data_IF_481799419429
#
_entry.id   IF_481799419429
#
_cell.length_a   1.000
_cell.length_b   1.000
_cell.length_c   1.000
_cell.angle_alpha   90.00
_cell.angle_beta   90.00
_cell.angle_gamma   90.00
#
_symmetry.space_group_name_H-M   'P 1'
#
loop_
_entity.id
_entity.type
_entity.pdbx_description
1 polymer ?
#
# COMPACT_ATOMS: atom_id res chain seq x y z
N UNK A 1 -12.77 -15.43 2.20
CA UNK A 1 -11.86 -15.45 1.40
C UNK A 1 -10.97 -13.97 1.67
N UNK A 2 -9.53 -14.13 1.79
CA UNK A 2 -8.58 -13.57 2.77
C UNK A 2 -8.12 -12.80 1.14
N UNK A 3 -8.10 -11.37 1.02
CA UNK A 3 -6.93 -11.00 0.22
C UNK A 3 -5.85 -10.32 1.41
N UNK A 4 -4.56 -10.98 0.67
CA UNK A 4 -3.65 -11.21 1.51
C UNK A 4 -2.29 -11.06 0.61
N UNK A 5 -1.11 -10.31 0.56
CA UNK A 5 -0.45 -10.36 -0.75
C UNK A 5 0.81 -9.54 -0.18
N UNK A 6 1.95 -9.73 -0.37
CA UNK A 6 3.42 -9.18 0.43
C UNK A 6 3.73 -7.51 0.27
N UNK A 7 2.48 -7.08 -0.96
CA UNK A 7 2.69 -5.64 -1.51
C UNK A 7 1.43 -4.74 -1.55
N UNK A 8 0.79 -5.50 -0.77
CA UNK A 8 -0.64 -5.08 -0.12
C UNK A 8 -0.67 -5.29 1.54
N UNK A 9 -1.09 -3.99 1.45
CA UNK A 9 -1.15 -3.66 3.54
C UNK A 9 -2.68 -4.40 3.69
N UNK A 10 -2.21 -4.97 4.99
CA UNK A 10 -2.97 -6.25 5.72
C UNK A 10 -3.87 -5.03 6.43
N UNK A 11 -5.46 -5.36 6.46
CA UNK A 11 -6.65 -5.26 6.85
C UNK A 11 -6.51 -6.00 8.03
N UNK A 12 -6.12 -5.86 9.56
CA UNK A 12 -6.27 -6.53 10.87
C UNK A 12 -7.67 -6.36 11.16
N UNK A 13 -8.48 -5.75 11.16
CA UNK A 13 -9.83 -5.77 11.10
C UNK A 13 -10.80 -4.33 11.50
N UNK A 14 -12.00 -4.23 11.83
CA UNK A 14 -12.36 -3.05 12.06
C UNK A 14 -13.41 -2.92 13.16
N UNK A 15 -13.63 -1.73 13.23
CA UNK A 15 -14.70 -1.30 14.58
C UNK A 15 -15.60 -0.33 13.88
N UNK A 16 -17.22 -0.91 14.07
CA UNK A 16 -18.30 -0.50 13.81
C UNK A 16 -19.32 -0.42 15.21
N UNK A 17 -19.10 0.82 15.69
CA UNK A 17 -19.58 0.98 16.98
C UNK A 17 -20.29 2.22 16.51
N UNK A 18 -21.69 2.60 17.17
CA UNK A 18 -22.38 3.71 16.93
C UNK A 18 -22.26 4.25 15.53
N UNK A 19 -21.91 5.53 15.64
CA UNK A 19 -21.93 6.35 14.19
C UNK A 19 -20.19 5.89 13.73
N UNK A 20 -19.45 5.83 14.61
CA UNK A 20 -18.07 5.92 14.35
C UNK A 20 -17.58 4.15 13.41
N UNK A 21 -16.91 4.65 12.23
CA UNK A 21 -16.63 3.57 11.82
C UNK A 21 -14.74 3.57 11.72
N UNK A 22 -14.39 2.75 12.14
CA UNK A 22 -12.68 2.31 12.03
C UNK A 22 -12.09 1.60 10.94
N UNK A 23 -10.95 1.31 10.16
CA UNK A 23 -10.00 0.48 10.10
C UNK A 23 -9.00 0.16 10.82
N UNK A 24 -8.21 -0.89 10.81
CA UNK A 24 -7.08 -0.84 11.62
C UNK A 24 -6.31 -1.93 10.66
N UNK A 25 -5.13 -1.08 10.27
CA UNK A 25 -4.15 -2.23 9.51
C UNK A 25 -2.90 -1.83 10.11
N UNK A 26 -2.20 -3.17 9.63
CA UNK A 26 -0.40 -2.94 10.06
C UNK A 26 0.10 -1.69 10.13
N UNK A 27 0.99 -2.05 10.95
CA UNK A 27 1.63 -0.31 11.23
C UNK A 27 3.08 -0.77 10.00
N UNK A 28 3.44 0.15 9.32
CA UNK A 28 4.36 0.32 8.31
C UNK A 28 5.21 1.58 8.61
N UNK A 29 6.90 0.95 8.99
CA UNK A 29 7.72 2.09 9.52
C UNK A 29 7.67 3.27 8.88
N UNK A 30 7.74 2.76 7.30
CA UNK A 30 8.50 3.97 6.50
C UNK A 30 8.29 5.07 5.89
N UNK A 31 6.69 5.43 6.61
CA UNK A 31 6.03 6.07 5.98
C UNK A 31 5.28 5.92 4.94
N UNK A 32 4.34 7.02 4.37
CA UNK A 32 3.65 7.48 2.85
C UNK A 32 5.67 7.27 1.69
N UNK A 33 5.07 6.83 0.91
CA UNK A 33 5.99 7.23 0.13
C UNK A 33 5.85 8.76 -0.54
N UNK A 34 5.41 9.29 -0.58
CA UNK A 34 4.83 10.91 -1.21
C UNK A 34 5.69 11.61 -0.19
N UNK A 35 5.65 11.55 1.41
CA UNK A 35 6.26 12.13 2.28
C UNK A 35 8.05 12.25 1.95
N UNK A 36 8.86 10.68 1.95
CA UNK A 36 10.49 10.41 1.37
C UNK A 36 10.58 11.09 0.19
N UNK A 37 9.51 10.65 -1.04
CA UNK A 37 9.56 11.31 -2.61
C UNK A 37 9.91 12.89 -2.40
N UNK A 38 9.20 13.80 -1.65
CA UNK A 38 9.11 15.20 -2.18
C UNK A 38 9.26 15.84 -1.12
N UNK A 39 10.07 15.15 -0.22
CA UNK A 39 10.90 15.66 1.14
C UNK A 39 12.63 15.91 0.49
N UNK A 40 12.57 17.25 0.77
CA UNK A 40 14.38 17.96 -0.19
C UNK A 40 14.99 17.16 0.66
N UNK A 41 14.94 17.04 2.11
CA UNK A 41 15.94 16.59 2.67
C UNK A 41 15.89 14.57 2.78
N UNK A 42 14.71 14.25 2.40
CA UNK A 42 14.71 12.90 2.74
C UNK A 42 14.50 12.17 1.36
N UNK A 43 14.70 12.87 0.13
CA UNK A 43 14.42 12.40 -1.28
C UNK A 43 15.91 11.83 -1.63
N UNK A 44 16.96 12.18 -1.33
CA UNK A 44 18.17 11.57 -1.56
C UNK A 44 18.38 10.25 -0.82
N UNK A 45 17.87 10.27 0.31
CA UNK A 45 17.90 8.92 1.13
C UNK A 45 17.33 7.57 0.34
N UNK A 46 16.45 7.68 -0.89
CA UNK A 46 15.50 6.92 -1.13
C UNK A 46 16.27 6.57 -2.72
N UNK A 47 17.24 6.02 -2.77
CA UNK A 47 18.15 5.89 -4.22
C UNK A 47 17.38 4.93 -5.36
N UNK A 48 17.91 5.35 -6.61
CA UNK A 48 17.20 4.62 -7.57
C UNK A 48 16.91 2.85 -7.46
N UNK A 49 17.92 2.05 -7.20
CA UNK A 49 17.37 1.11 -6.99
C UNK A 49 16.12 0.83 -5.62
N UNK A 50 16.32 1.23 -4.53
CA UNK A 50 14.64 1.57 -4.01
C UNK A 50 14.18 1.75 -4.63
N UNK A 51 14.38 3.12 -5.10
CA UNK A 51 12.88 3.32 -6.06
C UNK A 51 12.15 2.28 -6.97
N UNK A 52 13.15 1.39 -7.97
CA UNK A 52 12.75 0.61 -8.52
C UNK A 52 12.16 -0.80 -7.99
N UNK A 53 12.70 -0.72 -6.86
CA UNK A 53 11.80 -2.18 -5.88
C UNK A 53 10.37 -2.09 -5.31
N UNK A 54 10.53 -0.38 -5.19
CA UNK A 54 9.53 -0.01 -5.14
C UNK A 54 8.28 -0.23 -5.65
N UNK A 55 8.60 0.28 -7.07
CA UNK A 55 7.95 -0.02 -8.77
C UNK A 55 7.54 -1.34 -8.52
N UNK A 56 8.69 -1.81 -8.92
CA UNK A 56 8.25 -3.86 -9.16
C UNK A 56 6.79 -4.18 -7.79
N UNK A 57 7.31 -3.55 -6.88
CA UNK A 57 6.53 -4.61 -5.51
C UNK A 57 4.99 -4.00 -5.71
N UNK A 58 4.32 -2.20 -6.01
CA UNK A 58 3.44 -2.35 -6.60
C UNK A 58 2.79 -2.78 -7.81
N UNK A 59 3.79 -3.10 -8.86
CA UNK A 59 3.46 -3.80 -9.91
C UNK A 59 2.71 -5.62 -9.47
N UNK A 60 3.44 -5.76 -8.52
CA UNK A 60 3.13 -7.20 -8.25
C UNK A 60 1.91 -7.20 -7.51
N UNK A 61 1.55 -6.23 -6.67
CA UNK A 61 0.21 -5.80 -5.94
C UNK A 61 -0.70 -5.77 -6.85
N UNK A 62 -0.72 -5.05 -8.10
CA UNK A 62 -1.44 -4.90 -8.81
C UNK A 62 -1.98 -5.93 -9.51
N UNK A 63 -1.08 -6.74 -10.10
CA UNK A 63 -1.69 -8.06 -10.78
C UNK A 63 -2.37 -9.02 -9.90
N UNK A 64 -1.48 -8.98 -8.50
CA UNK A 64 -2.70 -10.22 -7.85
C UNK A 64 -4.29 -9.20 -7.78
N UNK A 65 -4.28 -8.07 -7.83
CA UNK A 65 -5.34 -7.84 -7.23
C UNK A 65 -6.42 -8.21 -8.89
N UNK A 66 -5.82 -7.27 -9.56
CA UNK A 66 -6.90 -7.54 -10.90
C UNK A 66 -6.43 -9.24 -11.66
N UNK A 67 -5.78 -10.38 -11.40
CA UNK A 67 -5.81 -11.18 -12.08
C UNK A 67 -5.70 -12.79 -11.46
N UNK A 68 -4.98 -12.57 -10.22
CA UNK A 68 -4.60 -13.60 -9.43
C UNK A 68 -5.91 -14.04 -7.96
N UNK A 69 -6.10 -12.48 -7.49
CA UNK A 69 -7.39 -12.47 -6.40
C UNK A 69 -8.64 -13.65 -7.01
N UNK A 70 -9.49 -13.73 -6.07
CA UNK A 70 -10.60 -14.76 -6.22
C UNK A 70 -11.77 -14.27 -7.38
N UNK A 71 -11.40 -12.49 -6.81
CA UNK A 71 -12.48 -11.85 -7.30
C UNK A 71 -11.79 -10.69 -8.00
N UNK A 72 -11.73 -9.89 -8.89
CA UNK A 72 -11.41 -8.86 -9.54
C UNK A 72 -11.20 -7.82 -8.62
N UNK A 73 -10.41 -7.19 -8.57
CA UNK A 73 -10.32 -5.66 -7.92
C UNK A 73 -9.46 -4.73 -8.35
N UNK A 74 -10.40 -3.42 -8.52
CA UNK A 74 -10.14 -2.30 -9.21
C UNK A 74 -9.68 -1.56 -8.17
N UNK A 75 -8.48 -0.89 -7.74
CA UNK A 75 -7.87 -0.41 -6.82
C UNK A 75 -8.42 1.44 -6.70
N UNK A 76 -8.84 1.52 -7.81
CA UNK A 76 -9.25 3.11 -8.28
C UNK A 76 -8.09 4.19 -7.59
N UNK A 77 -7.52 4.57 -7.26
CA UNK A 77 -6.84 4.66 -6.08
C UNK A 77 -5.28 5.23 -5.67
N UNK A 78 -4.67 4.53 -6.97
CA UNK A 78 -3.43 4.41 -6.87
C UNK A 78 -2.92 5.83 -6.84
N UNK A 79 -2.04 5.91 -6.37
CA UNK A 79 -1.16 7.50 -5.96
C UNK A 79 0.06 7.53 -5.08
N UNK A 80 1.43 8.06 -4.72
CA UNK A 80 2.15 8.33 -4.73
C UNK A 80 1.79 8.69 -2.92
N UNK A 81 0.79 9.41 -2.56
CA UNK A 81 0.19 9.91 -1.11
C UNK A 81 -0.66 9.06 -0.87
#
# INVERSE_FOLDING_TARGET
MRIQHKNLVMLLGCCVQGPEKMLVYEYLPNQRLDYILFDKEKSPSLYWTQRFQIIVGVIRGLIYLHEEAPVRIIHRDIKAK
#
